data_IF_837825177584
#
_entry.id   IF_837825177584
#
_cell.length_a   1.000
_cell.length_b   1.000
_cell.length_c   1.000
_cell.angle_alpha   90.00
_cell.angle_beta   90.00
_cell.angle_gamma   90.00
#
_symmetry.space_group_name_H-M   'P 1'
#
loop_
_entity.id
_entity.type
_entity.pdbx_description
1 polymer ?
#
# COMPACT_ATOMS: atom_id res chain seq x y z
N UNK A 1 7.78 -15.43 -28.39
CA UNK A 1 8.87 -14.47 -29.25
C UNK A 1 10.40 -14.63 -28.97
N UNK A 2 11.09 -15.71 -28.16
CA UNK A 2 12.71 -15.22 -27.77
C UNK A 2 12.82 -13.78 -28.04
N UNK A 3 12.61 -13.00 -27.07
CA UNK A 3 12.21 -11.65 -26.90
C UNK A 3 12.41 -11.66 -25.34
N UNK A 4 12.79 -10.76 -24.65
CA UNK A 4 13.06 -10.31 -23.21
C UNK A 4 11.91 -9.26 -23.37
N UNK A 5 10.82 -9.52 -22.40
CA UNK A 5 9.90 -8.61 -22.52
C UNK A 5 9.53 -7.95 -20.94
N UNK A 6 8.61 -6.40 -20.67
CA UNK A 6 8.91 -6.11 -19.35
C UNK A 6 7.48 -6.37 -18.73
N UNK A 7 7.18 -6.62 -17.66
CA UNK A 7 6.11 -6.53 -16.83
C UNK A 7 4.35 -5.64 -17.56
N UNK A 8 3.47 -6.78 -17.80
CA UNK A 8 2.74 -5.81 -18.74
C UNK A 8 1.23 -5.45 -17.41
N UNK A 9 1.42 -5.98 -16.55
CA UNK A 9 0.69 -6.11 -15.33
C UNK A 9 -0.26 -6.82 -15.22
N UNK A 10 -0.45 -7.50 -16.30
CA UNK A 10 -1.33 -8.45 -16.36
C UNK A 10 -2.96 -8.16 -17.01
N UNK A 11 -2.33 -7.41 -18.14
CA UNK A 11 -3.77 -6.37 -18.80
C UNK A 11 -4.98 -7.02 -18.97
N UNK A 12 -4.58 -8.33 -19.82
CA UNK A 12 -6.21 -9.22 -20.41
C UNK A 12 -6.65 -9.69 -18.85
N UNK A 13 -5.50 -10.35 -17.56
CA UNK A 13 -6.53 -10.75 -16.58
C UNK A 13 -7.33 -9.16 -15.79
N UNK A 14 -6.23 -8.30 -15.78
CA UNK A 14 -7.65 -7.32 -15.44
C UNK A 14 -8.94 -6.96 -15.57
N UNK A 15 -8.77 -6.70 -17.45
CA UNK A 15 -9.71 -6.18 -18.64
C UNK A 15 -10.78 -7.45 -17.85
N UNK A 16 -10.49 -8.71 -17.66
CA UNK A 16 -11.36 -9.88 -17.50
C UNK A 16 -12.02 -9.88 -15.29
N UNK A 17 -11.27 -8.75 -14.95
CA UNK A 17 -11.87 -8.89 -13.82
C UNK A 17 -11.00 -9.68 -12.56
N UNK A 18 -10.19 -10.71 -13.30
CA UNK A 18 -9.12 -10.85 -12.69
C UNK A 18 -7.79 -10.50 -11.89
N UNK A 19 -7.43 -10.48 -10.99
CA UNK A 19 -6.04 -9.95 -10.26
C UNK A 19 -5.33 -10.77 -11.13
N UNK A 20 -3.90 -10.14 -10.97
CA UNK A 20 -2.63 -10.00 -11.25
C UNK A 20 -1.86 -11.33 -10.81
N UNK A 21 -1.30 -12.38 -11.44
CA UNK A 21 -1.08 -13.27 -11.24
C UNK A 21 -0.07 -13.29 -10.17
N UNK A 22 0.56 -12.06 -9.94
CA UNK A 22 1.96 -11.92 -8.34
C UNK A 22 1.28 -11.56 -7.68
N UNK A 23 0.26 -10.95 -7.83
CA UNK A 23 -1.55 -10.69 -6.58
C UNK A 23 -1.33 -11.88 -5.92
N UNK A 24 -2.39 -12.69 -6.58
CA UNK A 24 -3.42 -14.13 -6.56
C UNK A 24 -2.35 -15.17 -6.05
N UNK A 25 -0.80 -14.80 -6.07
CA UNK A 25 0.11 -16.26 -5.96
C UNK A 25 1.06 -15.58 -4.55
N UNK A 26 0.40 -14.64 -4.23
CA UNK A 26 1.06 -13.95 -2.93
C UNK A 26 0.78 -14.87 -1.87
N UNK A 27 1.71 -15.36 -1.57
CA UNK A 27 1.19 -16.44 -0.04
C UNK A 27 0.92 -15.06 1.02
N UNK A 28 1.66 -14.09 1.29
CA UNK A 28 1.39 -13.60 2.76
C UNK A 28 0.40 -12.72 2.48
N UNK A 29 0.02 -12.75 1.21
CA UNK A 29 -1.45 -11.49 0.68
C UNK A 29 -1.09 -10.19 1.29
N UNK A 30 0.40 -9.91 0.85
CA UNK A 30 1.02 -8.48 0.89
C UNK A 30 0.72 -7.12 -0.63
N UNK A 31 0.51 -7.78 -1.36
CA UNK A 31 0.96 -7.18 -2.50
C UNK A 31 -0.68 -7.12 -3.19
N UNK A 32 -0.66 -5.59 -3.71
CA UNK A 32 -2.23 -5.21 -3.98
C UNK A 32 -1.89 -4.41 -5.46
N UNK A 33 -2.57 -4.30 -6.26
CA UNK A 33 -2.96 -3.57 -7.32
C UNK A 33 -4.59 -2.96 -7.72
N UNK A 34 -4.66 -2.07 -8.30
CA UNK A 34 -5.93 -1.17 -8.50
C UNK A 34 -5.93 -0.08 -9.40
N UNK A 35 -6.99 0.40 -9.44
CA UNK A 35 -6.90 1.61 -10.38
C UNK A 35 -7.23 2.88 -9.32
N UNK A 36 -6.62 3.71 -9.72
CA UNK A 36 -6.04 5.37 -9.41
C UNK A 36 -6.17 6.45 -10.16
N UNK A 37 -6.54 7.37 -10.13
CA UNK A 37 -6.81 8.30 -10.50
C UNK A 37 -5.17 9.22 -9.83
N UNK A 38 -4.87 9.91 -10.59
CA UNK A 38 -3.22 10.43 -10.28
C UNK A 38 -3.21 11.94 -11.23
N UNK A 39 -2.37 12.97 -11.16
CA UNK A 39 -2.04 13.94 -11.25
C UNK A 39 -0.83 13.89 -12.16
N UNK A 40 -0.53 13.90 -13.17
CA UNK A 40 0.52 13.49 -14.08
C UNK A 40 1.72 14.75 -13.91
N UNK A 41 1.38 15.72 -13.48
CA UNK A 41 2.26 17.10 -13.69
C UNK A 41 3.55 17.06 -12.29
N UNK A 42 2.01 16.35 -11.32
CA UNK A 42 3.04 15.99 -9.73
C UNK A 42 3.94 14.89 -9.92
N UNK A 43 4.31 13.71 -10.74
CA UNK A 43 5.08 13.24 -10.79
C UNK A 43 6.06 13.31 -10.97
N UNK A 44 6.41 14.65 -12.33
CA UNK A 44 7.93 14.99 -12.01
C UNK A 44 8.32 15.87 -10.41
N UNK A 45 7.98 16.62 -9.95
CA UNK A 45 7.29 17.09 -8.64
C UNK A 45 8.30 16.01 -7.55
N UNK A 46 7.60 14.78 -7.48
CA UNK A 46 7.54 14.16 -6.53
C UNK A 46 9.17 13.37 -7.08
N UNK A 47 8.97 13.00 -8.12
CA UNK A 47 10.64 12.55 -8.77
C UNK A 47 12.05 13.29 -8.04
N UNK A 48 11.91 14.94 -8.24
CA UNK A 48 12.77 16.27 -7.76
C UNK A 48 12.78 16.16 -6.68
N UNK A 49 12.10 16.11 -5.54
CA UNK A 49 11.91 16.00 -4.25
C UNK A 49 13.37 15.31 -3.42
N UNK A 50 14.21 16.55 -2.78
CA UNK A 50 15.64 16.88 -2.65
C UNK A 50 15.99 15.74 -1.18
N UNK A 51 15.04 15.77 -0.16
CA UNK A 51 15.08 14.81 0.80
C UNK A 51 14.46 13.46 0.47
N UNK A 52 15.31 12.36 0.40
CA UNK A 52 14.34 11.18 0.69
C UNK A 52 13.48 10.67 1.68
N UNK A 53 13.60 11.26 2.71
CA UNK A 53 12.64 11.43 3.91
C UNK A 53 11.09 11.58 3.13
N UNK A 54 11.19 12.87 2.45
CA UNK A 54 10.15 13.39 1.39
C UNK A 54 9.76 12.74 0.74
N UNK A 55 10.46 11.30 0.39
CA UNK A 55 9.63 10.94 -1.00
C UNK A 55 8.32 10.31 -1.07
N UNK A 56 8.39 9.51 0.46
CA UNK A 56 7.11 8.67 0.43
C UNK A 56 5.72 9.58 0.72
N UNK A 57 5.38 10.58 1.47
CA UNK A 57 4.65 11.89 1.09
C UNK A 57 4.45 12.23 -0.21
N UNK A 58 5.56 12.60 -0.76
CA UNK A 58 5.40 13.33 -2.43
C UNK A 58 4.90 11.97 -2.75
N UNK A 59 5.17 11.07 -3.14
CA UNK A 59 4.22 9.89 -4.08
C UNK A 59 3.29 9.91 -3.61
N UNK A 60 2.97 9.88 -2.63
CA UNK A 60 1.29 9.90 -2.25
C UNK A 60 0.51 11.16 -2.61
N UNK A 61 1.43 12.16 -3.13
CA UNK A 61 0.14 13.48 -3.30
C UNK A 61 0.13 13.60 -4.83
N UNK A 62 0.31 12.42 -5.45
CA UNK A 62 0.26 12.10 -6.69
C UNK A 62 -0.96 11.78 -7.02
N UNK A 63 -1.57 11.29 -6.09
CA UNK A 63 -2.86 10.14 -6.27
C UNK A 63 -3.58 11.45 -5.76
N UNK A 64 -5.15 11.36 -6.27
CA UNK A 64 -5.73 11.77 -6.52
C UNK A 64 -7.38 11.15 -5.89
N UNK A 65 -8.06 11.87 -4.50
CA UNK A 65 -9.34 11.19 -4.58
C UNK A 65 -10.22 10.86 -5.64
N UNK A 66 -10.57 9.38 -5.82
CA UNK A 66 -11.61 9.32 -6.65
C UNK A 66 -12.99 9.43 -6.82
N UNK A 67 -13.21 10.04 -5.32
CA UNK A 67 -15.01 10.48 -4.65
C UNK A 67 -14.43 12.36 -4.85
N UNK A 68 -13.97 12.62 -5.11
CA UNK A 68 -14.12 14.55 -5.40
C UNK A 68 -14.15 14.62 -6.57
N UNK A 69 -15.53 15.71 -6.46
CA UNK A 69 -16.11 15.97 -7.67
C UNK A 69 -15.48 16.55 -8.42
N UNK A 70 -14.67 17.60 -8.31
CA UNK A 70 -13.87 18.44 -8.81
C UNK A 70 -12.57 17.36 -9.73
N UNK A 71 -11.91 16.53 -8.90
CA UNK A 71 -11.31 15.35 -9.96
C UNK A 71 -11.71 14.86 -10.48
N UNK A 72 -12.93 14.66 -10.60
CA UNK A 72 -14.20 13.47 -11.14
C UNK A 72 -14.35 14.36 -12.55
N UNK A 73 -14.51 15.92 -12.26
CA UNK A 73 -14.64 16.55 -13.43
C UNK A 73 -13.52 16.88 -14.32
N UNK A 74 -12.47 17.25 -13.61
CA UNK A 74 -11.02 16.84 -14.71
C UNK A 74 -10.74 15.72 -15.11
N UNK A 75 -10.80 14.48 -14.56
CA UNK A 75 -10.56 13.11 -15.11
C UNK A 75 -11.62 13.04 -16.57
N UNK A 76 -13.24 13.46 -16.39
CA UNK A 76 -13.78 13.64 -17.38
C UNK A 76 -13.31 14.48 -18.61
N UNK A 77 -13.17 15.72 -18.41
CA UNK A 77 -12.29 16.64 -19.13
C UNK A 77 -11.10 16.19 -20.34
N UNK A 78 -10.45 15.08 -19.35
CA UNK A 78 -8.94 14.71 -20.15
C UNK A 78 -9.76 13.60 -20.57
N UNK A 79 -10.95 12.81 -21.02
CA UNK A 79 -11.33 11.89 -21.72
C UNK A 79 -11.18 10.36 -20.82
N UNK A 80 -10.97 10.70 -19.62
CA UNK A 80 -10.78 8.86 -18.76
C UNK A 80 -12.31 8.39 -18.99
N UNK A 81 -11.89 7.26 -18.77
CA UNK A 81 -13.32 6.52 -19.84
C UNK A 81 -14.15 6.31 -17.99
N UNK A 82 -15.39 6.24 -18.30
CA UNK A 82 -16.44 6.39 -17.08
C UNK A 82 -15.85 4.75 -15.86
N UNK A 83 -16.08 3.79 -16.87
CA UNK A 83 -15.35 2.51 -16.33
C UNK A 83 -14.56 2.72 -15.49
N UNK A 84 -13.23 3.27 -16.08
CA UNK A 84 -11.86 3.65 -15.35
C UNK A 84 -12.20 4.66 -13.80
N UNK A 85 -13.22 5.34 -14.31
CA UNK A 85 -13.50 6.60 -13.02
C UNK A 85 -13.95 5.57 -11.74
N UNK A 86 -14.94 4.73 -12.52
CA UNK A 86 -15.88 4.04 -11.46
C UNK A 86 -15.13 2.67 -10.81
N UNK A 87 -14.04 1.98 -11.41
CA UNK A 87 -12.88 1.23 -11.02
C UNK A 87 -11.88 2.13 -10.02
N UNK A 88 -11.58 3.46 -9.89
CA UNK A 88 -11.26 3.85 -9.09
C UNK A 88 -11.65 4.41 -7.87
N UNK A 89 -13.37 4.81 -8.01
CA UNK A 89 -13.91 4.83 -6.64
C UNK A 89 -14.75 3.43 -5.92
N UNK A 90 -14.53 2.48 -6.71
CA UNK A 90 -14.40 0.97 -6.42
C UNK A 90 -12.75 0.57 -5.81
N UNK A 91 -11.90 0.96 -6.21
CA UNK A 91 -10.76 0.48 -5.72
C UNK A 91 -10.50 0.31 -4.08
N UNK A 92 -9.95 -0.22 -3.54
CA UNK A 92 -9.80 -0.51 -2.40
C UNK A 92 -8.04 0.24 -1.73
N UNK A 93 -7.42 0.04 -3.16
CA UNK A 93 -6.60 0.54 -3.15
C UNK A 93 -5.99 1.75 -2.61
N UNK A 94 -6.80 3.02 -3.06
CA UNK A 94 -7.12 4.35 -2.96
C UNK A 94 -7.05 4.49 -1.20
N UNK A 95 -7.81 3.34 -0.84
CA UNK A 95 -8.60 3.17 1.05
C UNK A 95 -7.56 2.70 2.03
N UNK A 96 -6.65 1.78 1.15
CA UNK A 96 -5.95 1.13 2.08
C UNK A 96 -4.33 2.14 2.19
N UNK A 97 -4.24 2.61 0.77
CA UNK A 97 -2.84 3.81 0.39
C UNK A 97 -3.35 5.04 1.50
N UNK A 98 -4.60 6.00 1.58
CA UNK A 98 -4.76 7.28 1.90
C UNK A 98 -5.28 7.19 2.93
N UNK A 99 -6.66 6.38 3.39
CA UNK A 99 -7.52 6.52 4.02
C UNK A 99 -7.07 5.97 5.86
N UNK A 100 -6.59 4.25 5.04
CA UNK A 100 -6.45 3.37 6.47
C UNK A 100 -4.57 3.35 6.50
N UNK A 101 -3.92 4.17 5.37
CA UNK A 101 -2.66 4.53 5.45
C UNK A 101 -1.90 2.68 6.16
N UNK A 102 -2.07 1.85 5.27
CA UNK A 102 -1.86 0.03 5.67
C UNK A 102 -1.22 0.10 4.48
N UNK A 103 -1.53 0.60 3.45
CA UNK A 103 -0.66 -0.09 1.91
C UNK A 103 0.56 0.99 1.67
N UNK A 104 1.38 0.82 1.32
CA UNK A 104 2.66 1.58 0.84
C UNK A 104 3.06 1.14 -0.97
N UNK A 105 3.92 2.10 -1.13
CA UNK A 105 5.07 1.67 -2.23
C UNK A 105 6.19 1.15 -1.55
N UNK A 106 6.63 0.28 -2.80
CA UNK A 106 8.09 -0.66 -2.46
C UNK A 106 9.25 0.55 -3.11
N UNK A 107 10.16 0.55 -2.29
CA UNK A 107 11.51 1.77 -2.76
C UNK A 107 11.22 2.85 -2.69
N UNK A 108 10.25 3.62 -2.55
CA UNK A 108 10.36 5.10 -2.90
C UNK A 108 11.45 6.04 -3.18
N UNK A 109 12.58 5.18 -2.62
CA UNK A 109 14.20 5.93 -3.20
C UNK A 109 14.28 5.87 -4.87
N UNK A 110 13.71 4.67 -5.12
CA UNK A 110 13.95 4.80 -6.81
C UNK A 110 12.74 5.43 -7.76
N UNK A 111 12.03 6.39 -7.02
CA UNK A 111 11.68 7.58 -7.70
C UNK A 111 10.62 6.96 -8.52
N UNK A 112 10.14 6.41 -9.20
CA UNK A 112 9.19 5.79 -9.62
C UNK A 112 7.65 5.97 -9.03
N UNK A 113 6.82 6.43 -9.77
CA UNK A 113 5.05 6.27 -9.81
C UNK A 113 4.83 4.70 -9.50
N UNK A 114 4.70 4.73 -8.05
CA UNK A 114 4.60 3.48 -7.31
C UNK A 114 2.81 3.07 -8.41
N UNK A 115 3.30 1.46 -8.78
CA UNK A 115 1.71 0.99 -9.47
C UNK A 115 1.09 0.01 -8.76
N UNK A 116 2.15 -0.87 -7.60
CA UNK A 116 2.20 -1.87 -6.80
C UNK A 116 2.24 -1.51 -5.54
N UNK A 117 1.59 -1.67 -4.61
CA UNK A 117 0.93 -1.01 -2.92
C UNK A 117 1.45 -2.39 -2.49
N UNK A 118 1.84 -2.38 -0.97
CA UNK A 118 2.22 -3.77 -0.15
C UNK A 118 1.95 -3.17 1.12
N UNK A 119 1.35 -4.01 2.17
CA UNK A 119 1.00 -4.09 3.38
C UNK A 119 2.11 -4.82 4.27
N UNK A 120 2.89 -4.07 4.94
CA UNK A 120 3.71 -4.61 5.91
C UNK A 120 3.28 -6.66 6.60
N UNK A 121 4.00 -6.88 6.31
CA UNK A 121 3.97 -8.21 6.61
C UNK A 121 3.56 -8.54 8.61
N UNK A 122 2.24 -8.59 8.94
CA UNK A 122 2.48 -8.83 10.35
C UNK A 122 2.99 -10.70 10.81
N UNK A 123 4.37 -10.78 10.94
CA UNK A 123 4.98 -11.75 11.14
C UNK A 123 4.69 -12.02 12.83
N UNK A 124 4.18 -13.61 12.92
CA UNK A 124 3.95 -14.09 14.44
C UNK A 124 4.93 -14.30 14.90
N UNK A 125 5.21 -13.91 16.63
CA UNK A 125 6.43 -13.80 16.91
C UNK A 125 6.32 -15.41 17.54
N UNK A 126 7.04 -16.37 17.66
CA UNK A 126 6.87 -17.38 18.01
C UNK A 126 7.56 -16.81 19.61
N UNK A 127 8.26 -16.46 20.13
CA UNK A 127 8.80 -16.24 21.29
C UNK A 127 8.15 -15.22 21.81
N UNK A 128 7.25 -13.85 21.87
CA UNK A 128 7.08 -12.70 22.66
C UNK A 128 6.57 -13.14 23.55
N UNK A 129 5.67 -14.69 23.89
CA UNK A 129 5.05 -15.02 25.10
C UNK A 129 6.19 -15.32 25.96
N UNK A 130 7.33 -15.42 25.60
CA UNK A 130 8.77 -16.20 26.42
C UNK A 130 9.67 -15.04 26.88
N UNK A 131 9.37 -13.73 25.89
CA UNK A 131 10.16 -12.76 26.14
C UNK A 131 9.41 -11.79 27.03
N UNK A 132 7.87 -11.84 27.90
CA UNK A 132 7.63 -11.06 28.23
C UNK A 132 7.08 -9.82 27.87
N UNK A 133 6.88 -9.71 26.34
CA UNK A 133 6.48 -8.52 25.85
C UNK A 133 5.23 -8.47 24.82
N UNK A 134 4.63 -9.21 25.41
CA UNK A 134 2.89 -9.47 25.29
C UNK A 134 2.50 -8.27 26.18
N UNK A 135 1.28 -7.30 25.34
CA UNK A 135 0.31 -6.06 26.16
C UNK A 135 0.06 -6.72 27.35
N UNK A 136 -0.39 -5.50 28.03
CA UNK A 136 -1.11 -6.13 29.21
C UNK A 136 -2.36 -6.87 29.01
N UNK A 137 -2.84 -7.08 28.24
CA UNK A 137 -4.19 -7.88 28.09
C UNK A 137 -3.58 -9.70 27.42
N UNK A 138 -2.50 -9.81 27.13
CA UNK A 138 -2.13 -10.91 26.27
C UNK A 138 -2.90 -10.78 24.98
N UNK A 139 -3.29 -9.98 24.42
CA UNK A 139 -4.06 -10.38 22.91
C UNK A 139 -3.23 -9.32 21.85
N UNK A 140 -2.36 -8.15 22.27
CA UNK A 140 -1.65 -7.95 21.38
C UNK A 140 -0.09 -7.32 21.57
N UNK A 141 0.95 -7.89 20.79
CA UNK A 141 1.83 -7.99 20.83
C UNK A 141 2.68 -6.71 20.47
N UNK A 142 3.48 -6.24 21.17
CA UNK A 142 4.20 -4.76 20.99
C UNK A 142 4.91 -4.73 19.47
N UNK A 143 4.62 -4.00 18.65
CA UNK A 143 5.04 -3.80 17.21
C UNK A 143 6.42 -3.31 17.52
N UNK A 144 7.65 -3.44 18.65
CA UNK A 144 8.92 -3.64 18.07
C UNK A 144 9.21 -4.80 18.87
N UNK A 145 8.21 -5.66 19.11
CA UNK A 145 8.77 -7.32 18.92
C UNK A 145 8.42 -7.49 17.97
N UNK A 146 7.85 -7.31 16.86
CA UNK A 146 7.84 -8.40 15.45
C UNK A 146 9.31 -8.83 15.04
N UNK A 147 9.14 -10.20 14.60
CA UNK A 147 9.88 -10.63 13.77
C UNK A 147 10.45 -9.81 12.99
N UNK A 148 9.99 -9.24 11.83
CA UNK A 148 11.03 -8.08 11.12
C UNK A 148 10.68 -6.51 11.71
N UNK A 149 12.36 -6.56 11.65
CA UNK A 149 12.22 -4.95 12.19
C UNK A 149 11.61 -3.89 11.47
N UNK A 150 10.56 -3.17 12.58
CA UNK A 150 10.47 -1.60 11.95
C UNK A 150 11.60 -1.04 11.03
N UNK A 151 12.32 -0.71 11.61
CA UNK A 151 13.18 -0.26 11.01
C UNK A 151 13.76 -0.60 9.62
N UNK A 152 13.84 -2.17 9.25
CA UNK A 152 13.96 -2.75 8.35
C UNK A 152 12.54 -2.44 7.36
N UNK A 153 11.36 -2.68 7.75
CA UNK A 153 10.26 -2.18 6.95
C UNK A 153 9.91 -0.83 6.62
N UNK A 154 10.65 0.04 7.72
CA UNK A 154 11.06 1.75 7.27
C UNK A 154 11.50 1.90 5.74
N UNK A 155 12.69 1.03 6.00
CA UNK A 155 14.16 1.45 5.00
C UNK A 155 13.05 0.96 3.48
N UNK A 156 12.38 -0.08 3.63
CA UNK A 156 11.75 -0.74 2.06
C UNK A 156 10.73 0.21 1.85
N UNK A 157 9.69 0.78 3.11
CA UNK A 157 8.67 1.54 2.37
C UNK A 157 8.33 2.31 2.26
N UNK A 158 9.09 3.60 3.28
CA UNK A 158 8.92 4.99 3.26
C UNK A 158 10.11 5.91 3.66
N UNK A 159 11.19 5.25 2.89
CA UNK A 159 12.62 6.01 2.50
C UNK A 159 13.64 5.69 4.56
N UNK A 160 12.71 4.91 5.39
CA UNK A 160 13.92 4.99 6.41
C UNK A 160 12.65 5.91 7.78
N UNK A 161 11.35 6.86 7.06
CA UNK A 161 10.54 6.80 8.41
C UNK A 161 10.07 5.77 9.32
N UNK A 162 10.01 5.48 9.98
CA UNK A 162 9.21 4.41 10.93
C UNK A 162 7.96 5.00 11.27
N UNK A 163 7.50 5.90 11.93
CA UNK A 163 6.11 6.42 11.99
C UNK A 163 5.11 5.65 11.25
N UNK A 164 5.25 6.30 9.93
CA UNK A 164 4.08 5.56 9.12
C UNK A 164 3.81 4.00 9.08
N UNK A 165 4.89 3.33 9.40
CA UNK A 165 5.03 1.78 9.50
C UNK A 165 4.66 1.35 10.69
N UNK A 166 4.82 2.03 11.80
CA UNK A 166 4.29 1.52 13.20
C UNK A 166 2.60 1.88 12.97
N UNK A 167 2.28 3.28 12.92
CA UNK A 167 0.86 3.55 12.94
C UNK A 167 0.07 2.59 12.09
N UNK A 168 0.41 1.90 11.04
CA UNK A 168 -0.21 1.38 9.81
C UNK A 168 0.02 -0.87 10.67
N UNK A 169 1.00 -0.89 11.44
CA UNK A 169 0.96 -2.45 12.06
C UNK A 169 0.41 -2.52 13.26
N UNK A 170 0.26 -1.16 13.95
CA UNK A 170 -0.84 -0.92 14.60
C UNK A 170 -2.47 -1.10 14.57
N UNK A 171 -2.44 -0.16 13.38
CA UNK A 171 -3.90 -0.52 13.01
C UNK A 171 -3.86 -2.07 11.98
N UNK A 172 -3.03 -2.46 11.60
CA UNK A 172 -3.69 -4.40 11.44
C UNK A 172 -3.74 -5.12 12.58
N UNK A 173 -3.03 -4.75 13.47
CA UNK A 173 -2.91 -5.77 14.51
C UNK A 173 -4.38 -5.19 15.53
N UNK A 174 -4.70 -4.39 15.38
CA UNK A 174 -5.96 -3.82 15.92
C UNK A 174 -6.99 -4.48 15.32
N UNK A 175 -6.81 -4.61 13.96
CA UNK A 175 -8.06 -4.78 12.86
C UNK A 175 -8.07 -6.19 13.11
N UNK A 176 -6.92 -6.96 13.20
CA UNK A 176 -6.98 -8.63 13.09
C UNK A 176 -7.39 -9.15 14.70
N UNK A 177 -7.27 -8.13 15.94
CA UNK A 177 -7.44 -8.75 17.28
C UNK A 177 -9.52 -8.70 17.37
N UNK A 178 -9.82 -7.23 16.62
CA UNK A 178 -11.19 -7.24 16.27
C UNK A 178 -11.55 -8.22 15.51
N UNK A 179 -11.15 -8.81 14.57
CA UNK A 179 -11.75 -10.04 14.05
C UNK A 179 -12.15 -11.25 14.51
N UNK A 180 -10.82 -11.33 15.22
CA UNK A 180 -10.53 -12.77 16.31
C UNK A 180 -12.14 -12.90 17.21
N UNK A 181 -11.97 -11.63 17.98
CA UNK A 181 -13.29 -11.30 18.89
C UNK A 181 -14.76 -11.43 18.11
N UNK A 182 -15.29 -11.81 16.36
CA UNK A 182 -16.13 -11.66 16.17
C UNK A 182 -16.06 -13.11 15.88
N UNK A 183 -14.91 -14.02 15.88
CA UNK A 183 -14.98 -15.22 15.38
C UNK A 183 -14.96 -16.24 16.40
N UNK A 184 -15.04 -15.84 17.93
CA UNK A 184 -15.37 -16.26 19.04
C UNK A 184 -16.67 -16.35 19.55
#
# INVERSE_FOLDING_TARGET
SGKSEKCTLCYPRIESGNPTVCSETCVGRIRYLGVMLYDADKIEDAANVPAETDLYDAQLDVFLDPSDPEVIAAARRDGVPEDWIKGAQESPIWKMAMEWKVAFPLHPEYRTLPMVWYIPPLSPIQNAAEAGKIGMDGAMPDVQSLRIPVKYLANMLTAGDEAPVVTALERMMAMRSYMRSKTV
#
